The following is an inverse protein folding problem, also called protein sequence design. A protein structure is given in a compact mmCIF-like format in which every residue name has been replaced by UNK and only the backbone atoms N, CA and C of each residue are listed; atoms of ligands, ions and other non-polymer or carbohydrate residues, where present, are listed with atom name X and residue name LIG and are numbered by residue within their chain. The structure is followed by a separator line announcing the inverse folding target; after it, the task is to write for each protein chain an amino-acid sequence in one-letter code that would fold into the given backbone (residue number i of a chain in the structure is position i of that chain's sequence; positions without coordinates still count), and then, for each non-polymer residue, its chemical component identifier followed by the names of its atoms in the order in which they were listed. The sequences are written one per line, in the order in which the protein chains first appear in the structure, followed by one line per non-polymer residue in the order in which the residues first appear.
data_IF_392749806979
#
_entry.id   IF_392749806979
#
_cell.length_a   1.000
_cell.length_b   1.000
_cell.length_c   1.000
_cell.angle_alpha   90.00
_cell.angle_beta   90.00
_cell.angle_gamma   90.00
#
_symmetry.space_group_name_H-M   'P 1'
#
loop_
_entity.id
_entity.type
_entity.pdbx_description
1 polymer ?
#
# COMPACT_ATOMS: atom_id res chain seq x y z
N UNK A 1 12.12 0.17 3.84
CA UNK A 1 11.21 0.55 2.89
C UNK A 1 10.79 -0.50 1.63
N UNK A 2 11.43 -0.99 0.86
CA UNK A 2 11.25 -2.07 -0.13
C UNK A 2 10.38 -3.13 0.48
N UNK A 3 10.35 -3.36 1.66
CA UNK A 3 8.95 -4.67 2.38
C UNK A 3 7.49 -3.16 2.54
N UNK A 4 7.75 -2.11 2.90
CA UNK A 4 6.59 -1.61 3.64
C UNK A 4 6.35 -1.11 2.24
N UNK A 5 6.44 -0.65 0.85
CA UNK A 5 6.20 -0.39 -0.41
C UNK A 5 5.24 -1.18 -0.91
N UNK A 6 4.81 -2.38 -0.40
CA UNK A 6 3.76 -3.53 -1.05
C UNK A 6 2.64 -3.04 -0.50
N UNK A 7 2.87 -2.48 0.82
CA UNK A 7 1.29 -1.66 1.10
C UNK A 7 0.49 -3.14 1.50
N UNK A 8 1.12 -3.08 3.49
CA UNK A 8 0.05 -4.03 4.04
C UNK A 8 -0.45 -3.40 4.76
N UNK A 9 -1.33 -3.96 5.35
CA UNK A 9 -2.89 -3.69 5.94
C UNK A 9 -2.47 -2.68 7.62
N UNK A 10 -1.16 -2.83 8.04
CA UNK A 10 -0.89 -1.73 8.70
C UNK A 10 -0.69 -0.81 8.89
N UNK A 11 0.34 -0.46 7.41
CA UNK A 11 1.29 0.65 6.86
C UNK A 11 0.09 1.10 6.05
N UNK A 12 -1.19 0.69 5.38
CA UNK A 12 -1.75 1.74 4.87
C UNK A 12 -2.76 1.75 5.04
N UNK A 13 -3.88 3.33 4.29
CA UNK A 13 -4.94 3.68 4.98
C UNK A 13 -5.56 3.94 3.85
N UNK A 14 -7.00 3.45 3.75
CA UNK A 14 -7.85 3.62 2.84
C UNK A 14 -9.24 5.25 3.55
N UNK A 15 -9.83 6.06 2.24
CA UNK A 15 -10.26 6.76 2.35
C UNK A 15 -9.68 8.00 3.17
N UNK A 16 -8.61 8.44 2.88
CA UNK A 16 -8.08 9.14 3.35
C UNK A 16 -8.42 11.21 2.38
N UNK A 17 -8.64 11.69 3.46
CA UNK A 17 -8.90 12.67 2.80
C UNK A 17 -7.69 13.78 3.00
N UNK A 18 -7.65 14.34 1.19
CA UNK A 18 -5.99 15.37 1.46
C UNK A 18 -6.88 16.84 1.02
N UNK A 19 -6.24 17.76 1.94
CA UNK A 19 -7.07 19.02 1.92
C UNK A 19 -6.07 20.08 1.43
N UNK A 20 -6.09 21.18 0.52
CA UNK A 20 -5.33 22.59 0.32
C UNK A 20 -5.25 23.09 1.94
N UNK A 21 -3.93 23.51 1.88
CA UNK A 21 -3.51 24.46 2.63
C UNK A 21 -4.06 26.04 2.14
N UNK A 22 -4.02 27.03 2.53
CA UNK A 22 -4.75 28.59 2.71
C UNK A 22 -3.60 28.90 1.34
N UNK A 23 -2.87 28.60 0.53
CA UNK A 23 -1.61 28.36 -0.62
C UNK A 23 -2.58 28.04 -2.18
N UNK A 24 -3.69 27.09 -1.68
CA UNK A 24 -4.38 26.53 -2.86
C UNK A 24 -3.27 24.75 -3.17
N UNK A 25 -2.39 24.89 -2.02
CA UNK A 25 -1.54 23.61 -2.16
C UNK A 25 -1.66 22.63 -1.34
N UNK A 26 -1.58 21.06 -1.72
CA UNK A 26 -1.77 19.49 -0.49
C UNK A 26 -0.62 19.57 -0.36
N UNK A 27 -0.25 20.06 0.51
CA UNK A 27 1.05 19.18 2.03
C UNK A 27 0.77 18.03 2.01
N UNK A 28 1.93 16.79 1.71
CA UNK A 28 2.44 15.19 1.89
C UNK A 28 3.19 15.36 2.99
N UNK A 29 2.33 14.19 3.83
CA UNK A 29 3.79 14.32 4.90
C UNK A 29 5.19 13.57 4.58
N UNK A 30 6.16 13.48 5.06
CA UNK A 30 7.32 13.00 4.47
C UNK A 30 7.07 11.36 4.51
N UNK A 31 6.30 10.75 5.94
CA UNK A 31 6.54 9.69 5.57
C UNK A 31 5.18 8.78 4.84
N UNK A 32 4.83 9.50 3.47
CA UNK A 32 3.96 8.95 2.66
C UNK A 32 4.77 8.59 1.49
N UNK A 33 5.32 7.16 1.50
CA UNK A 33 5.63 6.30 0.66
C UNK A 33 4.79 6.17 -0.85
N UNK A 34 3.35 6.07 -0.94
CA UNK A 34 2.55 6.38 -2.42
C UNK A 34 1.35 6.57 -1.91
N UNK A 35 0.48 7.59 -3.35
CA UNK A 35 -0.81 7.30 -3.27
C UNK A 35 -1.55 6.76 -4.43
N UNK A 36 -2.42 6.47 -4.04
CA UNK A 36 -3.37 6.16 -5.09
C UNK A 36 -4.47 6.62 -5.24
N UNK A 37 -5.25 7.23 -6.08
CA UNK A 37 -6.31 7.87 -6.29
C UNK A 37 -7.60 6.85 -7.24
N UNK A 38 -8.79 7.18 -6.57
CA UNK A 38 -9.92 6.21 -7.22
C UNK A 38 -10.21 7.04 -8.46
N UNK A 39 -9.56 6.05 -9.60
CA UNK A 39 -9.88 6.32 -11.02
C UNK A 39 -11.31 6.87 -11.53
N UNK A 40 -12.23 6.59 -10.90
CA UNK A 40 -13.52 7.19 -11.18
C UNK A 40 -13.95 8.30 -10.56
N UNK A 41 -13.28 9.15 -9.31
CA UNK A 41 -13.25 10.48 -8.89
C UNK A 41 -12.05 11.35 -9.45
N UNK A 42 -11.28 11.08 -10.60
CA UNK A 42 -10.22 11.94 -10.74
C UNK A 42 -10.68 12.04 -12.94
N UNK A 43 -10.45 13.09 -13.11
CA UNK A 43 -10.45 12.67 -14.47
C UNK A 43 -8.63 13.15 -14.77
N UNK A 44 -8.21 12.07 -15.46
CA UNK A 44 -6.66 12.02 -15.49
C UNK A 44 -5.87 13.39 -16.48
N UNK A 45 -7.42 13.95 -17.41
CA UNK A 45 -6.80 14.81 -18.13
C UNK A 45 -6.78 16.15 -17.80
N UNK A 46 -6.91 16.18 -16.48
CA UNK A 46 -7.14 17.70 -15.85
C UNK A 46 -6.53 17.06 -14.53
N UNK A 47 -6.46 16.23 -13.94
CA UNK A 47 -5.59 16.09 -12.61
C UNK A 47 -4.81 15.01 -12.59
N UNK A 48 -3.58 14.74 -13.02
CA UNK A 48 -2.45 13.61 -12.68
C UNK A 48 -1.74 14.11 -11.67
N UNK A 49 -1.91 13.87 -10.16
CA UNK A 49 -1.32 13.72 -9.05
C UNK A 49 -0.50 12.97 -8.90
N UNK A 50 1.34 13.56 -8.64
CA UNK A 50 2.11 12.77 -8.05
C UNK A 50 2.84 13.78 -7.10
N UNK A 51 3.75 13.46 -6.38
CA UNK A 51 4.02 13.39 -4.63
C UNK A 51 5.21 14.21 -5.37
N UNK A 52 5.76 15.46 -5.02
CA UNK A 52 6.95 16.37 -5.10
C UNK A 52 7.81 16.88 -4.35
N UNK A 53 8.51 16.86 -3.95
CA UNK A 53 8.64 17.30 -2.46
C UNK A 53 7.61 16.42 -1.33
N UNK A 54 7.11 17.85 -0.56
CA UNK A 54 6.36 17.41 0.32
C UNK A 54 4.85 18.14 -0.01
N UNK A 55 4.53 18.31 -1.25
CA UNK A 55 3.59 18.98 -1.76
C UNK A 55 3.13 17.78 -3.09
N UNK A 56 1.67 17.82 -2.97
CA UNK A 56 1.32 17.16 -4.29
C UNK A 56 1.30 17.91 -5.70
N UNK A 57 1.59 17.72 -6.60
CA UNK A 57 1.94 18.22 -8.01
C UNK A 57 0.75 17.76 -9.11
N UNK A 58 0.22 18.35 -9.75
CA UNK A 58 -1.10 17.94 -11.05
C UNK A 58 0.40 18.21 -12.57
N UNK A 59 0.56 16.71 -13.01
CA UNK A 59 1.18 16.80 -13.80
C UNK A 59 0.80 17.21 -15.29
N UNK A 60 -0.80 17.20 -15.02
CA UNK A 60 -1.47 17.34 -16.15
C UNK A 60 -1.66 19.36 -16.61
N UNK A 61 -1.35 20.17 -15.61
CA UNK A 61 -1.30 21.39 -15.62
C UNK A 61 0.21 21.81 -15.08
N UNK A 62 1.23 21.37 -14.57
CA UNK A 62 2.38 21.62 -14.46
C UNK A 62 2.56 22.29 -12.94
N UNK A 63 1.83 22.06 -12.17
CA UNK A 63 1.44 22.98 -11.21
C UNK A 63 1.27 22.67 -9.65
N UNK A 64 1.66 23.09 -8.43
CA UNK A 64 1.49 22.69 -7.13
C UNK A 64 -0.50 22.81 -6.75
N UNK A 65 -0.68 23.91 -7.50
CA UNK A 65 -2.21 24.71 -7.50
C UNK A 65 -3.48 23.85 -7.35
N UNK A 66 -4.23 23.64 -6.94
CA UNK A 66 -5.27 22.47 -6.56
C UNK A 66 -6.58 23.21 -6.52
N UNK A 67 -7.72 22.85 -7.24
CA UNK A 67 -8.93 23.87 -7.06
C UNK A 67 -9.93 22.71 -6.13
N UNK A 68 -9.96 22.16 -5.54
CA UNK A 68 -10.39 21.09 -5.14
C UNK A 68 -9.33 20.04 -4.21
N UNK A 69 -9.98 19.25 -2.82
CA UNK A 69 -9.41 18.43 -2.28
C UNK A 69 -9.80 16.99 -2.41
N UNK A 70 -9.03 16.31 -2.33
CA UNK A 70 -9.28 15.29 -2.97
C UNK A 70 -9.91 14.11 -1.50
N UNK A 71 -10.98 13.06 -2.13
CA UNK A 71 -11.61 12.30 -0.90
C UNK A 71 -10.92 10.91 -1.28
N UNK A 72 -10.98 9.89 -0.70
CA UNK A 72 -10.99 8.30 -1.16
C UNK A 72 -9.75 8.09 -1.47
N UNK A 73 -8.73 8.78 -0.58
CA UNK A 73 -7.31 8.32 -1.31
C UNK A 73 -6.57 7.39 -0.92
N UNK A 74 -5.73 6.20 -1.25
CA UNK A 74 -5.25 5.32 -0.84
C UNK A 74 -4.11 5.25 -0.43
N UNK A 75 -2.99 5.49 0.52
CA UNK A 75 -1.84 5.63 1.05
C UNK A 75 -1.34 4.79 1.45
N UNK A 76 0.23 4.86 1.37
CA UNK A 76 0.72 3.91 2.30
C UNK A 76 1.88 4.36 3.10
N UNK A 77 2.44 4.14 3.84
CA UNK A 77 3.15 5.04 5.01
C UNK A 77 4.17 4.20 5.31
N UNK A 78 5.04 4.75 5.60
CA UNK A 78 6.41 4.11 5.95
C UNK A 78 6.54 4.74 7.51
N UNK A 79 6.59 3.72 8.24
CA UNK A 79 6.40 2.95 9.61
C UNK A 79 8.02 2.90 9.85
N UNK A 80 8.49 3.58 11.32
CA UNK A 80 9.30 3.42 12.55
C UNK A 80 9.59 1.79 12.39
N UNK A 81 10.83 1.47 12.56
CA UNK A 81 11.03 -0.06 12.58
C UNK A 81 10.27 -0.72 14.19
N UNK A 82 10.36 -0.43 14.73
CA UNK A 82 9.84 -0.01 16.29
C UNK A 82 8.37 -0.42 15.92
N UNK A 83 7.30 0.64 14.97
CA UNK A 83 6.18 -0.05 15.23
C UNK A 83 5.75 -0.55 13.88
N UNK A 84 6.83 -1.36 13.78
CA UNK A 84 5.92 -2.46 12.84
C UNK A 84 5.84 -3.64 13.81
N UNK A 85 4.35 -4.69 13.19
CA UNK A 85 4.11 -5.87 13.84
C UNK A 85 5.56 -6.85 13.37
N UNK A 86 5.52 -7.57 14.75
CA UNK A 86 6.51 -8.68 15.18
C UNK A 86 7.02 -9.56 13.34
N UNK A 87 5.79 -9.87 12.69
CA UNK A 87 5.87 -10.42 11.52
C UNK A 87 6.90 -10.12 10.36
N UNK A 88 6.29 -7.93 10.73
CA UNK A 88 7.19 -8.10 9.57
C UNK A 88 8.70 -7.52 9.99
N UNK A 89 8.78 -7.13 11.33
CA UNK A 89 10.12 -6.99 11.96
C UNK A 89 11.24 -8.13 11.46
N UNK A 90 10.26 -9.45 11.99
CA UNK A 90 11.28 -10.55 11.90
C UNK A 90 11.98 -11.26 10.01
N UNK A 91 10.63 -10.50 9.22
CA UNK A 91 10.86 -10.81 8.08
C UNK A 91 11.88 -9.66 6.99
N UNK A 92 11.53 -8.77 7.79
CA UNK A 92 12.93 -7.76 7.45
C UNK A 92 13.97 -8.66 8.21
N UNK A 93 14.48 -8.50 9.10
CA UNK A 93 15.76 -9.27 9.95
C UNK A 93 16.06 -10.48 9.04
N UNK A 94 15.58 -11.40 8.86
CA UNK A 94 15.89 -12.59 7.77
C UNK A 94 16.47 -12.16 6.67
N UNK A 95 14.96 -11.15 5.91
CA UNK A 95 15.59 -10.46 3.97
C UNK A 95 17.04 -10.01 4.55
N UNK A 96 17.51 -9.26 5.63
CA UNK A 96 18.31 -8.56 5.89
C UNK A 96 19.94 -9.15 5.53
N UNK A 97 19.59 -10.59 6.64
CA UNK A 97 20.71 -11.15 6.81
C UNK A 97 20.84 -12.50 5.78
N UNK A 98 20.15 -12.62 5.06
CA UNK A 98 19.88 -13.45 3.68
C UNK A 98 21.23 -12.42 2.79
N UNK A 99 20.56 -11.06 2.38
CA UNK A 99 21.44 -10.63 1.49
C UNK A 99 22.86 -10.32 2.12
N UNK A 100 22.93 -9.89 3.34
CA UNK A 100 24.15 -9.70 3.99
C UNK A 100 25.23 -10.79 3.86
N UNK A 101 24.65 -11.95 3.70
CA UNK A 101 25.42 -13.15 3.88
C UNK A 101 25.60 -13.76 2.26
N UNK A 102 24.75 -13.59 1.45
CA UNK A 102 24.73 -13.67 -0.39
C UNK A 102 25.99 -12.59 -0.88
N UNK A 103 26.33 -11.52 -0.11
CA UNK A 103 27.44 -10.42 -0.44
C UNK A 103 28.67 -10.58 0.87
N UNK A 104 28.43 -11.10 1.30
CA UNK A 104 30.13 -11.66 2.11
C UNK A 104 30.79 -12.90 1.89
N UNK A 105 29.53 -13.57 1.91
CA UNK A 105 30.15 -15.12 2.31
C UNK A 105 30.45 -15.88 0.47
N UNK A 106 29.31 -15.62 -0.16
CA UNK A 106 29.19 -16.15 -1.22
C UNK A 106 28.54 -17.75 -1.32
N UNK A 107 28.64 -18.47 -0.16
CA UNK A 107 27.83 -20.37 0.08
C UNK A 107 26.83 -20.38 -0.32
N UNK A 108 27.58 -20.95 -1.68
CA UNK A 108 25.60 -21.37 -1.95
C UNK A 108 25.13 -22.50 -1.00
N UNK A 109 25.69 -23.19 -0.10
CA UNK A 109 25.04 -23.82 0.70
C UNK A 109 23.93 -23.42 1.60
N UNK A 110 24.65 -22.26 1.89
CA UNK A 110 24.33 -21.16 3.72
C UNK A 110 22.69 -20.94 2.48
N UNK A 111 23.00 -20.08 1.73
CA UNK A 111 22.26 -19.68 0.23
C UNK A 111 20.60 -20.56 0.52
N UNK A 112 20.74 -21.69 -0.05
CA UNK A 112 19.51 -22.32 0.32
C UNK A 112 18.61 -22.50 1.50
N UNK A 113 19.37 -22.29 2.50
CA UNK A 113 19.01 -22.56 3.94
C UNK A 113 18.15 -20.98 4.02
N UNK A 114 19.38 -19.92 4.06
CA UNK A 114 18.72 -18.54 3.99
C UNK A 114 17.32 -18.43 3.43
N UNK A 115 17.20 -18.70 1.97
CA UNK A 115 16.02 -18.28 0.70
C UNK A 115 14.96 -19.54 1.43
N UNK A 116 14.40 -20.24 2.07
CA UNK A 116 13.88 -21.09 2.54
C UNK A 116 13.69 -20.33 3.65
N UNK A 117 14.13 -19.92 4.85
CA UNK A 117 13.73 -18.94 6.10
C UNK A 117 13.27 -17.99 5.29
N UNK A 118 13.65 -17.26 4.47
CA UNK A 118 12.98 -15.60 4.22
C UNK A 118 11.62 -16.34 3.68
N UNK A 119 11.65 -17.27 2.50
CA UNK A 119 9.89 -17.86 2.01
C UNK A 119 8.98 -17.73 3.53
N UNK A 120 9.70 -18.63 4.56
CA UNK A 120 8.84 -18.96 5.70
C UNK A 120 8.20 -17.64 6.42
N UNK A 121 9.16 -16.87 6.59
CA UNK A 121 8.86 -15.49 7.44
C UNK A 121 7.79 -14.77 6.61
N UNK A 122 8.44 -14.86 5.23
CA UNK A 122 7.12 -13.79 4.15
C UNK A 122 5.64 -14.48 4.21
N UNK A 123 5.56 -15.66 4.00
CA UNK A 123 4.79 -16.94 4.37
C UNK A 123 3.85 -16.05 5.21
N UNK A 124 4.69 -16.24 6.92
CA UNK A 124 3.80 -15.85 8.19
C UNK A 124 3.51 -14.30 7.99
N UNK A 125 4.27 -13.30 8.06
CA UNK A 125 3.61 -12.04 7.50
C UNK A 125 2.65 -11.72 6.72
N UNK A 126 2.20 -12.65 5.24
CA UNK A 126 0.97 -12.51 4.90
C UNK A 126 -0.17 -13.14 5.42
N UNK A 127 0.01 -14.32 6.32
CA UNK A 127 -0.74 -14.99 7.22
C UNK A 127 -1.13 -13.69 8.17
N UNK A 128 -0.71 -13.06 8.78
CA UNK A 128 -0.52 -12.28 9.55
C UNK A 128 -1.49 -10.60 9.14
N UNK A 129 -1.14 -10.43 8.24
CA UNK A 129 -1.71 -9.50 7.17
C UNK A 129 -2.98 -9.83 7.09
N UNK A 130 -3.21 -11.56 6.31
CA UNK A 130 -4.66 -11.40 6.01
C UNK A 130 -5.90 -11.69 7.54
N UNK A 131 -5.06 -12.41 8.54
CA UNK A 131 -5.65 -12.66 9.55
C UNK A 131 -6.36 -11.08 10.04
N UNK A 132 -5.56 -9.79 9.88
CA UNK A 132 -5.87 -8.79 10.71
C UNK A 132 -7.04 -7.76 9.71
N UNK A 133 -6.76 -8.65 8.15
CA UNK A 133 -7.45 -7.33 7.57
C UNK A 133 -8.79 -8.01 7.54
N UNK A 134 -9.68 -8.86 8.42
CA UNK A 134 -10.93 -9.61 8.30
C UNK A 134 -11.47 -9.57 7.14
N UNK A 135 -11.21 -9.89 6.40
CA UNK A 135 -11.65 -10.42 5.22
C UNK A 135 -12.51 -11.34 5.09
N UNK A 136 -13.70 -11.36 4.98
CA UNK A 136 -15.08 -11.66 4.85
C UNK A 136 -15.11 -11.69 3.51
N UNK A 137 -15.65 -12.65 2.75
CA UNK A 137 -15.08 -13.30 1.33
C UNK A 137 -16.98 -12.34 0.68
N UNK A 138 -17.68 -12.42 1.62
CA UNK A 138 -18.64 -11.47 1.31
C UNK A 138 -18.34 -9.66 1.21
N UNK A 139 -16.93 -9.21 1.36
CA UNK A 139 -16.29 -7.98 1.38
C UNK A 139 -15.84 -7.52 -0.21
N UNK A 140 -16.34 -8.54 -1.37
CA UNK A 140 -15.67 -7.93 -2.58
C UNK A 140 -17.26 -7.94 -2.90
N UNK A 141 -16.61 -6.33 -3.56
CA UNK A 141 -17.85 -5.86 -4.29
C UNK A 141 -18.38 -6.82 -5.40
N UNK A 142 -17.36 -7.60 -6.36
CA UNK A 142 -17.68 -8.09 -7.48
C UNK A 142 -18.30 -9.31 -6.94
N UNK A 143 -18.00 -10.00 -5.80
CA UNK A 143 -18.48 -11.24 -5.27
C UNK A 143 -19.96 -10.87 -4.72
N UNK A 144 -20.61 -9.91 -4.00
CA UNK A 144 -21.59 -9.13 -3.91
C UNK A 144 -22.63 -9.00 -5.06
N UNK A 145 -22.09 -8.70 -6.48
CA UNK A 145 -22.75 -8.43 -7.59
C UNK A 145 -23.07 -9.71 -7.77
N UNK A 146 -22.29 -11.14 -8.07
CA UNK A 146 -22.38 -12.22 -8.45
C UNK A 146 -23.60 -12.67 -7.82
N UNK A 147 -23.71 -12.66 -6.60
CA UNK A 147 -24.43 -13.38 -5.90
C UNK A 147 -26.02 -12.60 -5.62
N UNK A 148 -25.99 -11.02 -6.02
CA UNK A 148 -27.42 -10.35 -6.45
C UNK A 148 -27.83 -10.82 -7.63
N UNK A 149 -27.04 -11.14 -9.00
CA UNK A 149 -27.30 -11.56 -9.90
C UNK A 149 -28.22 -12.92 -10.02
N UNK A 150 -27.99 -14.16 -9.12
CA UNK A 150 -28.94 -15.18 -8.63
C UNK A 150 -30.05 -15.33 -8.19
N UNK A 151 -30.44 -13.97 -7.59
CA UNK A 151 -32.10 -13.53 -6.81
C UNK A 151 -32.75 -12.75 -7.21
N UNK A 152 -32.38 -11.87 -8.88
CA UNK A 152 -33.26 -11.52 -9.98
C UNK A 152 -34.35 -11.91 -10.77
N UNK A 153 -34.11 -13.63 -10.68
CA UNK A 153 -35.40 -14.06 -11.53
C UNK A 153 -36.26 -14.89 -10.77
N UNK A 154 -37.25 -13.35 -10.96
CA UNK A 154 -38.99 -13.71 -10.21
C UNK A 154 -39.41 -14.68 -11.75
N UNK A 155 -39.15 -15.65 -11.48
CA UNK A 155 -40.54 -16.12 -12.68
C UNK A 155 -42.04 -15.95 -12.20
N UNK A 156 -42.43 -15.24 -13.14
CA UNK A 156 -43.74 -14.61 -13.58
C UNK A 156 -44.15 -16.06 -14.01
#
# INVERSE_FOLDING_TARGET
REVQMVGWKFNSSYKVSLTRDNSNKIPISANVMHLEFNPLLINKTTYDPVIRGSFLFNLATESFIWDKNFDDVYIIYLLQFEDLPEPARNYIKVRASRIYHDRLLGATAIHKFSTTDELNALIFLRQSDTATADHSIFNSLDQFKTVNRSRGVKLT
#
